data_IF_750707566738
#
_entry.id   IF_750707566738
#
_cell.length_a   1.000
_cell.length_b   1.000
_cell.length_c   1.000
_cell.angle_alpha   90.00
_cell.angle_beta   90.00
_cell.angle_gamma   90.00
#
_symmetry.space_group_name_H-M   'P 1'
#
loop_
_entity.id
_entity.type
_entity.pdbx_description
1 polymer ?
#
# COMPACT_ATOMS: atom_id res chain seq x y z
N UNK A 1 -7.86 -11.44 11.06
CA UNK A 1 -8.86 -11.22 10.22
C UNK A 1 -8.29 -12.08 8.93
N UNK A 2 -9.49 -12.37 8.56
CA UNK A 2 -9.24 -12.96 6.75
C UNK A 2 -9.61 -11.72 6.08
N UNK A 3 -9.38 -11.66 4.72
CA UNK A 3 -10.20 -10.68 3.57
C UNK A 3 -11.59 -10.76 3.36
N UNK A 4 -12.17 -11.36 3.65
CA UNK A 4 -13.95 -11.18 3.98
C UNK A 4 -14.25 -10.61 4.91
N UNK A 5 -13.13 -10.24 6.37
CA UNK A 5 -13.62 -9.35 7.04
C UNK A 5 -13.68 -7.70 6.87
N UNK A 6 -13.08 -7.52 5.37
CA UNK A 6 -13.25 -5.94 5.16
C UNK A 6 -13.81 -5.63 4.46
N UNK A 7 -14.15 -4.55 4.23
CA UNK A 7 -15.19 -3.54 3.88
C UNK A 7 -14.86 -2.77 2.54
N UNK A 8 -15.15 -3.04 1.34
CA UNK A 8 -14.19 -2.59 -0.28
C UNK A 8 -15.82 -1.70 -0.55
N UNK A 9 -14.88 -0.52 -1.15
CA UNK A 9 -15.61 0.19 -2.18
C UNK A 9 -16.64 -0.64 -3.08
N UNK A 10 -17.49 0.20 -4.05
CA UNK A 10 -18.30 -0.04 -4.94
C UNK A 10 -17.46 -0.79 -6.35
N UNK A 11 -16.06 -0.36 -6.01
CA UNK A 11 -15.23 -1.23 -7.24
C UNK A 11 -14.74 -2.24 -6.98
N UNK A 12 -15.29 -3.55 -5.85
CA UNK A 12 -14.40 -3.79 -5.14
C UNK A 12 -13.02 -3.98 -4.52
N UNK A 13 -12.87 -2.28 -4.30
CA UNK A 13 -11.36 -1.86 -3.55
C UNK A 13 -10.99 -1.34 -2.39
N UNK A 14 -10.15 -1.46 -1.53
CA UNK A 14 -9.78 -1.13 -0.31
C UNK A 14 -8.47 -0.07 -0.66
N UNK A 15 -8.82 1.07 -0.13
CA UNK A 15 -7.12 1.31 0.38
C UNK A 15 -6.26 1.10 0.96
N UNK A 16 -4.98 1.15 0.90
CA UNK A 16 -3.78 0.56 1.27
C UNK A 16 -2.65 1.43 1.42
N UNK A 17 -3.02 2.26 2.74
CA UNK A 17 -1.59 3.10 3.36
C UNK A 17 -0.32 2.48 3.71
N UNK A 18 0.62 2.76 3.06
CA UNK A 18 1.92 2.15 3.34
C UNK A 18 2.79 2.58 4.16
N UNK A 19 3.32 2.02 4.92
CA UNK A 19 4.40 3.07 6.19
C UNK A 19 5.65 2.49 6.25
N UNK A 20 6.86 2.86 6.54
CA UNK A 20 7.65 2.08 6.43
C UNK A 20 7.76 1.89 8.49
N UNK A 21 7.95 0.80 8.92
CA UNK A 21 7.78 0.21 9.84
C UNK A 21 9.01 0.63 11.54
N UNK A 22 9.50 1.21 10.83
CA UNK A 22 10.43 1.70 12.06
C UNK A 22 10.25 3.25 12.36
N UNK A 23 10.31 4.00 10.87
CA UNK A 23 10.15 5.20 11.22
C UNK A 23 8.99 5.71 11.24
N UNK A 24 7.74 4.94 10.95
CA UNK A 24 6.85 5.32 10.70
C UNK A 24 6.43 6.80 9.65
N UNK A 25 7.19 6.62 8.62
CA UNK A 25 7.07 7.10 7.17
C UNK A 25 6.15 6.71 6.66
N UNK A 26 4.99 7.24 6.15
CA UNK A 26 4.10 7.38 5.19
C UNK A 26 5.06 7.34 3.69
N UNK A 27 5.14 6.19 2.77
CA UNK A 27 5.87 5.84 2.02
C UNK A 27 4.86 6.57 0.39
N UNK A 28 3.30 5.55 0.35
CA UNK A 28 2.46 5.39 -0.56
C UNK A 28 0.99 5.06 0.09
N UNK A 29 0.55 5.70 -1.00
CA UNK A 29 -0.92 4.58 -1.08
C UNK A 29 -1.29 3.75 -2.27
N UNK A 30 -2.03 2.36 -2.13
CA UNK A 30 -2.40 1.82 -3.22
C UNK A 30 -3.89 1.41 -3.12
N UNK A 31 -3.94 0.99 -4.36
CA UNK A 31 -5.58 -0.30 -4.22
C UNK A 31 -5.35 -1.33 -3.92
N UNK A 32 -6.07 -2.32 -3.15
CA UNK A 32 -6.09 -3.55 -3.56
C UNK A 32 -7.37 -3.83 -3.02
N UNK A 33 -7.77 -5.14 -3.63
CA UNK A 33 -8.82 -6.34 -4.33
C UNK A 33 -8.90 -7.37 -3.39
N UNK A 34 -10.05 -8.20 -2.67
CA UNK A 34 -9.64 -9.02 -1.92
C UNK A 34 -8.06 -10.31 -2.16
N UNK A 35 -7.94 -10.53 -3.80
CA UNK A 35 -7.27 -11.18 -4.11
C UNK A 35 -5.95 -10.29 -3.87
N UNK A 36 -5.71 -9.01 -4.10
CA UNK A 36 -4.10 -7.97 -3.68
C UNK A 36 -4.04 -8.63 -2.01
N UNK A 37 -5.22 -8.41 -1.37
CA UNK A 37 -5.11 -9.22 0.25
C UNK A 37 -4.25 -10.05 0.18
N UNK A 38 -4.87 -11.14 -0.30
CA UNK A 38 -4.36 -12.62 -0.44
C UNK A 38 -3.00 -12.76 -0.72
N UNK A 39 -2.71 -12.69 -1.70
CA UNK A 39 -1.51 -12.17 -2.24
C UNK A 39 -0.44 -11.87 -1.16
N UNK A 40 -0.89 -10.78 -0.83
CA UNK A 40 0.04 -9.81 0.00
C UNK A 40 0.46 -10.51 1.17
N UNK A 41 -0.88 -11.31 1.99
CA UNK A 41 -0.56 -11.86 3.11
C UNK A 41 0.26 -13.35 3.16
N UNK A 42 -0.11 -14.11 1.80
CA UNK A 42 0.87 -14.86 2.06
C UNK A 42 1.88 -15.48 1.13
N UNK A 43 2.46 -13.72 0.28
CA UNK A 43 3.91 -13.84 -0.42
C UNK A 43 4.73 -13.13 0.95
N UNK A 44 4.03 -12.20 2.02
CA UNK A 44 4.89 -11.66 2.43
C UNK A 44 5.61 -9.81 1.35
N UNK A 45 4.64 -9.68 0.71
CA UNK A 45 5.21 -8.36 -0.55
C UNK A 45 3.60 -8.18 -1.06
N UNK A 46 4.14 -6.69 -1.20
CA UNK A 46 2.80 -6.04 -1.19
C UNK A 46 2.46 -6.11 -2.81
N UNK A 47 1.51 -6.02 -3.04
CA UNK A 47 0.68 -6.55 -4.28
C UNK A 47 -0.72 -5.47 -4.26
N UNK A 48 -0.99 -4.95 -5.38
CA UNK A 48 -1.74 -4.13 -5.39
C UNK A 48 -2.52 -3.91 -7.02
N UNK A 49 -3.66 -3.69 -7.05
CA UNK A 49 -4.58 -3.56 -8.39
C UNK A 49 -4.55 -2.32 -8.81
N UNK A 50 -4.09 -2.23 -10.31
CA UNK A 50 -3.85 -1.05 -10.67
C UNK A 50 -5.08 -0.72 -11.11
N UNK A 51 -5.72 0.30 -10.98
CA UNK A 51 -6.86 1.13 -11.30
C UNK A 51 -7.21 1.29 -12.91
N UNK A 52 -5.63 1.79 -13.19
CA UNK A 52 -5.51 2.45 -14.86
C UNK A 52 -5.36 0.97 -15.57
N UNK A 53 -4.84 0.18 -15.26
CA UNK A 53 -4.30 -0.61 -16.05
C UNK A 53 -4.79 -2.19 -16.21
N UNK A 54 -5.83 -2.58 -15.33
CA UNK A 54 -6.37 -3.26 -14.86
C UNK A 54 -6.05 -4.45 -14.81
N UNK A 55 -4.41 -4.43 -13.80
CA UNK A 55 -3.64 -5.48 -13.62
C UNK A 55 -3.60 -5.38 -12.20
N UNK A 56 -3.31 -6.32 -11.95
CA UNK A 56 -1.91 -6.79 -10.95
C UNK A 56 -0.21 -6.39 -10.85
N UNK A 57 0.20 -5.82 -9.84
CA UNK A 57 1.35 -5.65 -9.67
C UNK A 57 1.82 -5.76 -8.46
N UNK A 58 2.95 -5.99 -8.54
CA UNK A 58 4.12 -6.32 -7.09
C UNK A 58 4.90 -5.08 -7.15
N UNK A 59 4.98 -4.50 -5.91
CA UNK A 59 5.80 -3.56 -5.80
C UNK A 59 7.41 -3.68 -5.85
N UNK A 60 7.98 -3.00 -7.10
CA UNK A 60 9.51 -3.59 -7.11
C UNK A 60 9.77 -4.93 -7.74
N UNK A 61 8.63 -5.61 -8.46
CA UNK A 61 9.31 -6.55 -9.35
C UNK A 61 9.93 -5.91 -10.35
N UNK A 62 9.72 -4.90 -11.18
CA UNK A 62 10.71 -4.19 -12.51
C UNK A 62 11.83 -3.68 -12.11
N UNK A 63 11.39 -2.86 -10.81
CA UNK A 63 12.62 -1.90 -10.23
C UNK A 63 13.55 -2.33 -9.41
N UNK A 64 13.26 -3.23 -8.60
CA UNK A 64 14.18 -3.95 -7.69
C UNK A 64 13.42 -3.24 -6.13
N UNK A 65 12.47 -2.25 -6.05
CA UNK A 65 12.47 -1.43 -5.08
C UNK A 65 11.13 -1.65 -4.24
N UNK A 66 11.67 -3.31 -3.50
CA UNK A 66 10.41 -4.00 -2.81
C UNK A 66 9.67 -3.24 -1.78
N UNK A 67 8.63 -3.97 -1.63
CA UNK A 67 8.43 -4.04 -0.45
C UNK A 67 8.02 -5.14 0.93
N UNK A 68 8.93 -5.33 1.99
CA UNK A 68 8.87 -6.35 2.78
C UNK A 68 7.78 -6.13 3.86
N UNK A 69 6.56 -6.88 3.96
CA UNK A 69 5.67 -6.35 4.92
C UNK A 69 5.93 -7.34 6.18
N UNK A 70 5.62 -6.36 6.67
CA UNK A 70 6.19 -6.83 8.72
C UNK A 70 4.67 -7.02 9.10
N UNK A 71 3.95 -6.14 8.81
CA UNK A 71 2.74 -6.30 9.44
C UNK A 71 1.53 -5.76 8.58
N UNK A 72 -0.07 -6.31 8.67
CA UNK A 72 -0.80 -5.80 8.40
C UNK A 72 -1.97 -5.29 9.41
N UNK A 73 -2.27 -3.71 9.28
CA UNK A 73 -3.23 -3.44 10.17
C UNK A 73 -4.64 -3.13 9.54
N UNK A 74 -5.74 -2.99 10.20
CA UNK A 74 -7.12 -3.06 10.06
C UNK A 74 -7.63 -1.73 10.57
N UNK A 75 -7.89 -0.84 10.01
CA UNK A 75 -8.70 0.22 10.77
C UNK A 75 -10.47 0.04 11.21
N UNK A 76 -10.88 0.84 12.01
CA UNK A 76 -11.94 0.23 12.73
C UNK A 76 -13.05 0.10 11.85
N UNK A 77 -13.71 0.46 10.64
CA UNK A 77 -14.53 0.08 10.40
C UNK A 77 -14.26 -0.96 9.04
N UNK A 78 -12.62 -1.45 9.16
CA UNK A 78 -12.53 -2.29 8.13
C UNK A 78 -12.26 -1.59 6.87
N UNK A 79 -12.10 -0.39 6.10
CA UNK A 79 -12.34 -0.03 4.98
C UNK A 79 -10.75 0.54 4.67
N UNK A 80 -9.89 0.37 5.37
CA UNK A 80 -8.70 0.80 5.01
C UNK A 80 -7.70 0.25 5.95
N UNK A 81 -6.11 -0.48 4.75
CA UNK A 81 -5.46 -1.07 5.70
C UNK A 81 -4.36 -0.15 6.14
N UNK A 82 -3.54 -0.44 7.07
CA UNK A 82 -2.06 -0.07 6.89
C UNK A 82 -1.27 -1.33 7.04
N UNK A 83 -0.13 -0.83 5.99
CA UNK A 83 0.53 -1.91 5.81
C UNK A 83 1.83 -1.29 6.24
N UNK A 84 2.45 -1.93 7.23
CA UNK A 84 4.12 -1.50 7.94
C UNK A 84 4.67 -2.61 6.99
N UNK A 85 5.90 -1.60 6.34
CA UNK A 85 6.91 -2.57 5.38
C UNK A 85 8.33 -2.14 5.40
N UNK A 86 9.20 -3.28 5.22
CA UNK A 86 10.62 -2.73 4.84
C UNK A 86 10.52 -2.64 3.94
N UNK A 87 10.84 -1.30 3.30
CA UNK A 87 11.40 -0.70 1.53
C UNK A 87 12.78 -1.09 1.73
N UNK A 88 12.94 -1.27 0.53
CA UNK A 88 13.90 -1.44 -0.47
C UNK A 88 14.35 -0.56 -1.32
N UNK A 89 15.31 0.67 -1.16
CA UNK A 89 15.16 1.60 -2.09
C UNK A 89 14.27 2.66 -2.45
N UNK A 90 13.94 3.13 -3.40
CA UNK A 90 12.77 4.35 -3.48
C UNK A 90 11.43 3.57 -3.25
N UNK A 91 10.80 4.28 -2.61
CA UNK A 91 9.24 4.15 -2.96
C UNK A 91 8.75 4.66 -4.10
N UNK A 92 8.57 5.59 -4.20
CA UNK A 92 8.50 6.40 -5.37
C UNK A 92 9.25 6.39 -6.64
N UNK A 93 8.22 6.48 -8.10
CA UNK A 93 8.90 6.04 -9.19
C UNK A 93 10.54 7.29 -9.54
N UNK A 94 10.19 8.61 -9.08
CA UNK A 94 10.73 9.79 -8.96
C UNK A 94 12.20 9.58 -8.33
N UNK A 95 12.51 8.51 -7.27
CA UNK A 95 13.69 7.91 -6.78
C UNK A 95 13.60 8.61 -5.10
N UNK A 96 12.49 9.51 -5.02
CA UNK A 96 12.42 9.87 -3.86
C UNK A 96 12.13 8.39 -3.14
N UNK A 97 11.98 8.62 -1.32
CA UNK A 97 11.78 7.35 -0.61
C UNK A 97 10.47 7.41 -0.33
N UNK A 98 9.65 8.43 -0.10
CA UNK A 98 8.59 8.59 -0.51
C UNK A 98 7.41 9.41 -1.63
N UNK A 99 5.83 8.78 -2.02
CA UNK A 99 5.45 9.62 -2.97
C UNK A 99 5.24 11.27 -2.41
N UNK A 100 5.12 11.56 -1.02
CA UNK A 100 4.41 12.66 -0.49
C UNK A 100 5.68 13.68 -0.83
N UNK A 101 6.11 13.49 -1.26
CA UNK A 101 7.56 15.06 -1.33
C UNK A 101 7.37 15.72 -2.62
N UNK A 102 6.38 15.99 -3.30
CA UNK A 102 6.09 17.12 -4.56
C UNK A 102 5.48 18.75 -3.74
N UNK A 103 5.36 18.72 -2.79
CA UNK A 103 4.11 19.78 -2.35
C UNK A 103 2.95 19.62 -1.29
N UNK A 104 2.98 21.00 -0.86
CA UNK A 104 2.28 21.22 0.08
C UNK A 104 1.09 22.22 -0.03
N UNK A 105 -0.36 21.52 0.59
CA UNK A 105 -1.24 22.25 0.28
C UNK A 105 -1.75 23.27 2.09
N UNK A 106 -1.22 24.58 1.58
CA UNK A 106 -1.32 25.34 2.97
C UNK A 106 -2.22 25.26 3.50
N UNK A 107 -2.35 25.16 4.98
CA UNK A 107 -4.00 25.41 5.71
C UNK A 107 -3.49 26.26 6.04
N UNK A 108 -4.84 27.11 6.01
CA UNK A 108 -5.30 28.44 6.52
C UNK A 108 -5.94 28.32 7.95
N UNK A 109 -5.35 28.65 8.94
CA UNK A 109 -6.09 28.41 10.64
C UNK A 109 -7.33 29.12 10.49
#
# INVERSE_FOLDING_TARGET
MSPEGLTFDAAGLIPAVIQQFDTREVLMVGWMDAEAVRRTAATGRTTFWSRSRNEYWVKGETSGHRQHVKQVLVDCDADTLLVLVDQEGPACHTGTRSCFEHGEIKVSA
#
